data_IF_070426081471
#
_entry.id   IF_070426081471
#
_cell.length_a   1.000
_cell.length_b   1.000
_cell.length_c   1.000
_cell.angle_alpha   90.00
_cell.angle_beta   90.00
_cell.angle_gamma   90.00
#
_symmetry.space_group_name_H-M   'P 1'
#
loop_
_entity.id
_entity.type
_entity.pdbx_description
1 polymer ?
#
# COMPACT_ATOMS: atom_id res chain seq x y z
N UNK A 1 -0.41 -4.79 -23.44
CA UNK A 1 -0.23 -3.86 -22.94
C UNK A 1 0.48 -3.33 -22.12
N UNK A 2 1.75 -2.90 -22.29
CA UNK A 2 2.70 -2.24 -21.43
C UNK A 2 2.28 -0.93 -21.05
N UNK A 3 0.97 -0.70 -19.89
CA UNK A 3 0.89 0.65 -19.31
C UNK A 3 1.79 0.67 -17.71
N UNK A 4 3.17 1.02 -18.22
CA UNK A 4 4.16 1.93 -17.24
C UNK A 4 3.70 3.47 -17.20
N UNK A 5 2.69 2.90 -16.02
CA UNK A 5 2.55 4.54 -15.63
C UNK A 5 3.57 4.87 -14.69
N UNK A 6 3.84 5.93 -14.27
CA UNK A 6 4.87 6.61 -13.86
C UNK A 6 4.58 6.45 -12.43
N UNK A 7 4.86 5.57 -11.26
CA UNK A 7 4.51 4.97 -10.14
C UNK A 7 5.29 6.68 -9.14
N UNK A 8 4.19 7.07 -8.53
CA UNK A 8 4.71 8.22 -7.38
C UNK A 8 4.76 8.04 -5.98
N UNK A 9 5.48 8.21 -5.45
CA UNK A 9 5.26 8.05 -3.72
C UNK A 9 4.24 9.03 -3.47
N UNK A 10 3.43 8.70 -2.81
CA UNK A 10 2.59 10.33 -2.19
C UNK A 10 2.83 10.29 -0.42
N UNK A 11 3.33 11.72 -0.49
CA UNK A 11 3.60 11.82 1.08
C UNK A 11 2.31 12.00 1.58
N UNK A 12 1.66 11.40 2.82
CA UNK A 12 0.58 10.73 4.02
C UNK A 12 1.07 12.13 4.97
N UNK A 13 0.22 12.62 5.26
CA UNK A 13 0.01 13.86 6.74
C UNK A 13 -0.54 12.66 7.46
N UNK A 14 0.75 11.54 8.32
CA UNK A 14 -0.18 11.08 9.45
C UNK A 14 -0.28 11.77 10.48
N UNK A 15 -0.30 12.94 10.89
CA UNK A 15 -0.49 13.68 11.77
C UNK A 15 -2.05 14.53 11.98
N UNK A 16 -2.56 14.22 10.74
CA UNK A 16 -4.03 14.62 10.70
C UNK A 16 -4.99 14.17 11.85
N UNK A 17 -5.49 15.05 12.20
CA UNK A 17 -6.76 14.20 13.23
C UNK A 17 -8.13 13.18 12.60
N UNK A 18 -7.45 13.16 11.32
CA UNK A 18 -8.59 12.71 10.21
C UNK A 18 -8.13 11.20 9.66
N UNK A 19 -6.68 11.28 10.28
CA UNK A 19 -6.35 9.86 9.76
C UNK A 19 -6.69 8.35 11.07
N UNK A 20 -6.89 7.63 10.68
CA UNK A 20 -6.73 6.00 11.52
C UNK A 20 -5.69 5.44 11.98
N UNK A 21 -6.08 5.29 13.69
CA UNK A 21 -4.81 5.20 14.66
C UNK A 21 -3.87 4.04 13.89
N UNK A 22 -4.21 3.05 13.27
CA UNK A 22 -3.57 1.89 12.79
C UNK A 22 -2.54 2.51 11.37
N UNK A 23 -3.39 3.13 10.56
CA UNK A 23 -2.41 4.01 10.00
C UNK A 23 -1.18 5.05 10.48
N UNK A 24 -1.65 5.65 11.41
CA UNK A 24 -0.81 6.56 12.18
C UNK A 24 0.63 5.86 12.92
N UNK A 25 -0.07 4.08 13.58
CA UNK A 25 0.99 3.99 14.04
C UNK A 25 2.03 3.09 12.82
N UNK A 26 1.52 2.83 12.00
CA UNK A 26 2.01 1.94 10.83
C UNK A 26 2.77 2.80 9.63
N UNK A 27 2.34 4.08 9.39
CA UNK A 27 2.73 4.98 8.59
C UNK A 27 3.18 4.21 7.00
N UNK A 28 1.99 3.82 6.52
CA UNK A 28 1.62 2.51 5.39
C UNK A 28 2.03 3.75 3.80
N UNK A 29 2.85 2.90 3.04
CA UNK A 29 3.22 3.66 1.89
C UNK A 29 2.22 3.77 0.85
N UNK A 30 1.93 5.01 0.49
CA UNK A 30 1.11 5.23 -0.36
C UNK A 30 1.79 5.77 -1.66
N UNK A 31 1.07 5.26 -2.79
CA UNK A 31 1.84 5.28 -4.06
C UNK A 31 0.41 5.49 -4.70
N UNK A 32 1.07 6.39 -6.06
CA UNK A 32 -0.29 6.57 -7.18
C UNK A 32 0.56 6.08 -8.74
N UNK A 33 -0.17 5.12 -9.05
CA UNK A 33 0.53 4.50 -10.74
C UNK A 33 -0.10 5.72 -11.90
N UNK A 34 -0.81 6.79 -11.39
CA UNK A 34 -1.25 7.42 -12.63
C UNK A 34 -2.94 7.10 -12.68
N UNK A 35 -2.91 5.90 -12.38
CA UNK A 35 -4.87 5.57 -13.00
C UNK A 35 -5.58 5.67 -11.19
N UNK A 36 -4.61 4.91 -9.90
CA UNK A 36 -5.16 4.59 -8.93
C UNK A 36 -4.28 5.25 -8.10
N UNK A 37 -4.66 4.78 -6.33
CA UNK A 37 -4.13 4.86 -5.40
C UNK A 37 -3.87 3.87 -4.67
N UNK A 38 -2.47 2.84 -4.44
CA UNK A 38 -2.28 1.93 -3.64
C UNK A 38 -1.75 2.58 -2.33
N UNK A 39 -2.12 1.94 -0.74
CA UNK A 39 -1.69 2.03 0.01
C UNK A 39 -1.11 0.81 0.70
N UNK A 40 0.07 0.43 0.76
CA UNK A 40 0.51 -0.48 1.49
C UNK A 40 1.63 -0.68 3.12
N UNK A 41 1.90 -2.03 3.50
CA UNK A 41 3.14 -1.97 4.52
C UNK A 41 3.26 -3.79 3.97
N UNK A 42 4.46 -3.94 4.22
CA UNK A 42 5.06 -5.01 4.05
C UNK A 42 5.98 -5.36 2.94
N UNK A 43 6.85 -6.33 3.47
CA UNK A 43 8.13 -6.72 2.26
C UNK A 43 7.68 -7.33 0.92
N UNK A 44 6.53 -7.85 1.64
CA UNK A 44 6.14 -8.62 -0.02
C UNK A 44 4.50 -8.81 -0.14
N UNK A 45 3.82 -8.81 -1.02
CA UNK A 45 2.24 -8.67 -1.04
C UNK A 45 1.84 -9.52 -0.41
N UNK A 46 2.52 -11.25 -0.29
CA UNK A 46 1.77 -12.69 0.36
C UNK A 46 1.87 -12.07 1.67
N UNK A 47 2.78 -11.34 2.36
CA UNK A 47 2.85 -11.10 3.89
C UNK A 47 1.87 -9.84 4.37
N UNK A 48 1.84 -8.77 2.99
CA UNK A 48 1.52 -7.38 3.61
C UNK A 48 -0.13 -6.80 4.00
N UNK A 49 0.09 -5.84 4.32
CA UNK A 49 -1.17 -5.26 4.42
C UNK A 49 -1.30 -4.45 2.84
N UNK A 50 -2.28 -4.26 2.33
CA UNK A 50 -2.56 -2.92 0.66
C UNK A 50 -4.20 -2.86 0.55
N UNK A 51 -4.21 -1.62 0.73
CA UNK A 51 -5.68 -1.55 0.06
C UNK A 51 -5.54 -0.28 -1.23
N UNK A 52 -6.81 0.02 -2.45
CA UNK A 52 -6.98 0.46 -3.32
C UNK A 52 -7.49 1.40 -3.11
N UNK A 53 -7.41 2.57 -4.04
CA UNK A 53 -8.91 3.63 -4.34
C UNK A 53 -8.35 4.64 -5.26
N UNK A 54 -9.77 5.24 -5.57
CA UNK A 54 -9.38 5.92 -6.79
C UNK A 54 -9.21 7.71 -5.94
N UNK A 55 -8.44 7.50 -4.75
CA UNK A 55 -8.22 8.83 -4.08
C UNK A 55 -7.69 8.24 -3.32
N UNK A 56 -6.84 8.97 -2.66
CA UNK A 56 -5.14 9.06 -1.14
C UNK A 56 -6.25 8.50 0.00
N UNK A 57 -7.54 9.15 0.26
CA UNK A 57 -7.85 8.43 1.68
C UNK A 57 -9.01 7.32 1.08
N UNK A 58 -9.70 6.96 0.05
CA UNK A 58 -9.83 6.05 -0.23
C UNK A 58 -8.74 4.53 -0.40
N UNK A 59 -7.55 4.74 -0.80
CA UNK A 59 -6.51 4.05 -0.07
C UNK A 59 -6.19 3.51 0.88
N UNK A 60 -6.28 4.63 1.57
CA UNK A 60 -5.91 4.28 3.30
C UNK A 60 -6.96 3.83 4.05
N UNK A 61 -8.29 4.28 3.52
CA UNK A 61 -9.41 3.49 4.19
C UNK A 61 -9.68 1.99 3.94
N UNK A 62 -9.24 1.75 2.62
CA UNK A 62 -9.13 0.58 2.19
C UNK A 62 -8.00 -0.52 2.69
N UNK A 63 -6.89 0.30 3.16
CA UNK A 63 -5.65 -0.36 4.12
C UNK A 63 -6.62 -0.55 5.06
N UNK A 64 -6.57 0.54 6.16
CA UNK A 64 -7.39 0.19 7.33
C UNK A 64 -7.94 -0.92 7.60
N UNK A 65 -9.40 -1.23 6.23
CA UNK A 65 -10.32 -2.20 6.58
C UNK A 65 -9.60 -3.69 6.64
N UNK A 66 -8.51 -3.50 5.61
CA UNK A 66 -7.59 -4.94 5.30
C UNK A 66 -7.16 -4.94 6.36
N UNK A 67 -6.44 -4.15 7.30
CA UNK A 67 -5.96 -4.35 8.85
C UNK A 67 -6.55 -4.94 10.12
N UNK A 68 -7.95 -4.25 10.17
CA UNK A 68 -8.73 -4.59 11.04
C UNK A 68 -9.16 -5.92 10.10
N UNK A 69 -9.47 -6.44 9.28
CA UNK A 69 -10.17 -8.33 8.87
C UNK A 69 -8.72 -8.86 9.12
N UNK A 70 -7.39 -8.68 9.05
CA UNK A 70 -6.12 -9.55 9.19
C UNK A 70 -6.26 -9.57 10.91
N UNK A 71 -6.25 -8.51 11.71
CA UNK A 71 -6.75 -8.46 13.21
C UNK A 71 -7.79 -9.20 13.39
N UNK A 72 -8.89 -9.29 13.07
CA UNK A 72 -9.86 -10.01 13.43
C UNK A 72 -9.68 -11.44 13.28
N UNK A 73 -9.15 -12.13 12.31
CA UNK A 73 -8.37 -13.17 11.57
C UNK A 73 -7.67 -13.74 12.59
N UNK A 74 -6.65 -12.89 13.20
CA UNK A 74 -5.32 -13.20 13.80
C UNK A 74 -4.81 -13.91 13.15
N UNK A 75 -4.35 -13.15 11.80
CA UNK A 75 -3.65 -13.57 10.59
C UNK A 75 -2.53 -12.40 10.62
N UNK A 76 -1.31 -13.36 10.23
CA UNK A 76 0.23 -12.58 10.76
C UNK A 76 0.07 -11.91 9.55
N UNK A 77 0.87 -10.43 9.81
CA UNK A 77 1.09 -10.08 8.62
C UNK A 77 2.70 -9.12 9.05
N UNK A 78 3.48 -8.75 7.91
CA UNK A 78 4.81 -8.02 7.99
C UNK A 78 4.13 -6.51 8.27
N UNK A 79 5.00 -5.88 9.05
CA UNK A 79 4.77 -4.57 9.59
C UNK A 79 6.23 -3.95 8.83
N UNK A 80 6.88 -4.79 7.87
CA UNK A 80 8.23 -4.15 7.95
C UNK A 80 7.96 -3.08 6.77
N UNK A 81 8.70 -2.13 6.53
CA UNK A 81 8.41 -1.26 5.30
C UNK A 81 9.12 -1.90 3.80
N UNK A 82 8.63 -2.25 2.84
CA UNK A 82 10.21 -2.09 1.87
C UNK A 82 11.21 -1.17 1.60
N UNK A 83 11.97 -1.45 1.54
CA UNK A 83 13.00 -0.33 1.19
C UNK A 83 13.30 0.05 0.27
N UNK A 84 12.62 1.54 0.28
CA UNK A 84 12.06 2.16 -1.08
C UNK A 84 13.35 3.04 -1.99
N UNK A 85 14.58 3.02 -1.24
CA UNK A 85 16.15 3.95 -1.79
C UNK A 85 16.59 3.13 -2.86
N UNK A 86 16.38 2.09 -3.64
CA UNK A 86 16.91 1.87 -5.00
C UNK A 86 15.54 1.62 -5.94
N UNK A 87 16.06 2.23 -7.19
CA UNK A 87 15.35 2.61 -8.06
C UNK A 87 15.11 1.14 -8.91
N UNK A 88 15.41 -0.24 -8.10
CA UNK A 88 14.90 -1.14 -8.36
C UNK A 88 13.91 -1.90 -8.08
N UNK A 89 13.12 -0.90 -6.99
CA UNK A 89 12.18 -1.68 -5.87
C UNK A 89 10.59 -0.89 -6.54
N UNK A 90 10.76 -0.72 -8.47
CA UNK A 90 9.48 -0.78 -8.76
C UNK A 90 9.34 -2.36 -8.80
N UNK A 91 9.71 -3.36 -8.82
CA UNK A 91 9.20 -4.56 -8.96
C UNK A 91 8.54 -5.02 -7.77
N UNK A 92 8.77 -4.56 -6.58
CA UNK A 92 7.92 -4.88 -4.91
C UNK A 92 6.61 -4.16 -4.89
N UNK A 93 6.69 -2.80 -5.99
CA UNK A 93 5.54 -1.87 -6.39
C UNK A 93 4.63 -2.59 -7.07
N UNK A 94 5.54 -2.70 -8.42
CA UNK A 94 4.24 -3.51 -9.44
C UNK A 94 3.42 -4.85 -8.52
N UNK A 95 4.36 -5.83 -7.65
CA UNK A 95 4.22 -7.09 -7.10
C UNK A 95 2.77 -6.26 -5.94
N UNK A 96 2.69 -5.30 -5.67
CA UNK A 96 1.25 -4.54 -5.45
C UNK A 96 0.43 -4.61 -6.24
N UNK A 97 0.78 -2.99 -7.30
CA UNK A 97 -0.06 -3.06 -8.21
C UNK A 97 -0.42 -4.21 -9.50
N UNK A 98 -0.03 -4.62 -9.66
CA UNK A 98 0.19 -5.67 -10.75
C UNK A 98 0.02 -7.41 -10.06
N UNK A 99 -0.37 -7.41 -9.41
CA UNK A 99 -0.36 -9.03 -9.06
C UNK A 99 -1.33 -10.07 -9.93
N UNK A 100 -1.94 -9.59 -10.65
CA UNK A 100 -2.83 -9.67 -11.91
C UNK A 100 -2.58 -10.43 -13.24
N UNK A 101 -1.19 -9.90 -13.73
CA UNK A 101 -0.73 -9.99 -14.78
C UNK A 101 0.04 -11.24 -14.75
N UNK A 102 -0.31 -12.23 -14.60
CA UNK A 102 0.17 -13.78 -15.25
C UNK A 102 -0.88 -14.26 -15.61
N UNK A 103 -1.25 -15.16 -17.10
CA UNK A 103 -1.79 -15.76 -17.42
C UNK A 103 -1.81 -16.79 -16.55
#
# INVERSE_FOLDING_TARGET
METTHEIKIISVDYNSPDIQEAVKKYKPILIHDGNEYCCFIGERPEYGVYGYGKTPELAIMHWNQKYLQKTVEGALFSTKKPILEQVDNTEIVKAYLYRSVSN
#
